data_IF_333423473098
#
_entry.id   IF_333423473098
#
_cell.length_a   1.000
_cell.length_b   1.000
_cell.length_c   1.000
_cell.angle_alpha   90.00
_cell.angle_beta   90.00
_cell.angle_gamma   90.00
#
_symmetry.space_group_name_H-M   'P 1'
#
loop_
_entity.id
_entity.type
_entity.pdbx_description
1 polymer ?
#
# COMPACT_ATOMS: atom_id res chain seq x y z
N UNK A 1 -4.13 23.71 -11.96
CA UNK A 1 -4.11 23.17 -13.03
C UNK A 1 -3.32 23.58 -14.36
N UNK A 2 -2.33 22.76 -14.54
CA UNK A 2 -1.79 23.33 -15.92
C UNK A 2 -2.35 23.52 -17.58
N UNK A 3 -2.09 24.14 -18.24
CA UNK A 3 -2.94 24.41 -19.16
C UNK A 3 -1.65 24.60 -20.75
N UNK A 4 -0.79 23.39 -20.41
CA UNK A 4 0.45 23.09 -21.27
C UNK A 4 0.41 22.28 -22.53
N UNK A 5 -0.61 21.42 -22.47
CA UNK A 5 -0.98 20.33 -23.87
C UNK A 5 -0.37 19.13 -23.47
N UNK A 6 -0.53 19.16 -22.04
CA UNK A 6 -0.46 17.28 -21.78
C UNK A 6 -1.80 16.91 -21.88
N UNK A 7 -2.18 15.17 -22.21
CA UNK A 7 -2.76 14.89 -22.69
C UNK A 7 -3.56 13.99 -21.45
N UNK A 8 -3.04 13.90 -20.05
CA UNK A 8 -3.30 13.23 -18.70
C UNK A 8 -3.61 14.40 -18.16
N UNK A 9 -4.22 14.35 -17.07
CA UNK A 9 -4.66 14.70 -16.06
C UNK A 9 -3.89 14.87 -14.66
N UNK A 10 -3.71 15.93 -14.12
CA UNK A 10 -2.71 16.75 -13.23
C UNK A 10 -2.74 16.26 -11.61
N UNK A 11 -4.02 15.44 -11.65
CA UNK A 11 -3.95 14.38 -10.57
C UNK A 11 -4.68 13.28 -10.75
N UNK A 12 -4.70 11.96 -10.69
CA UNK A 12 -5.35 11.02 -11.31
C UNK A 12 -4.87 9.94 -10.04
N UNK A 13 -7.12 9.79 -9.29
CA UNK A 13 -7.44 8.53 -8.32
C UNK A 13 -7.71 6.98 -9.02
N UNK A 14 -7.03 6.04 -9.04
CA UNK A 14 -7.09 4.59 -9.12
C UNK A 14 -7.44 4.16 -7.94
N UNK A 15 -8.81 3.33 -8.51
CA UNK A 15 -9.08 2.22 -7.37
C UNK A 15 -8.92 1.00 -8.21
N UNK A 16 -8.76 0.00 -7.60
CA UNK A 16 -8.70 -1.14 -7.94
C UNK A 16 -9.12 -2.72 -7.04
N UNK A 17 -9.76 -2.97 -7.56
CA UNK A 17 -10.39 -4.43 -6.51
C UNK A 17 -9.34 -5.74 -6.96
N UNK A 18 -8.84 -6.38 -5.73
CA UNK A 18 -8.02 -7.36 -5.96
C UNK A 18 -8.83 -8.66 -5.54
N UNK A 19 -9.58 -9.67 -6.14
CA UNK A 19 -10.18 -10.85 -5.67
C UNK A 19 -9.24 -11.15 -4.55
N UNK A 20 -9.62 -12.69 -3.64
CA UNK A 20 -9.09 -13.54 -2.89
C UNK A 20 -8.47 -14.25 -4.02
N UNK A 21 -7.25 -14.77 -3.82
CA UNK A 21 -6.33 -15.76 -4.73
C UNK A 21 -5.78 -16.77 -3.79
N UNK A 22 -4.49 -17.79 -3.94
CA UNK A 22 -4.10 -18.44 -3.31
C UNK A 22 -2.64 -17.46 -2.42
N UNK A 23 -2.46 -16.61 -2.77
CA UNK A 23 -1.50 -15.66 -2.65
C UNK A 23 -1.65 -14.67 -1.36
N UNK A 24 -3.18 -14.13 -1.30
CA UNK A 24 -3.76 -13.47 -0.57
C UNK A 24 -5.11 -13.45 -0.31
N UNK A 25 -5.46 -12.41 1.01
CA UNK A 25 -7.35 -12.29 1.01
C UNK A 25 -7.54 -11.25 0.39
N UNK A 26 -8.86 -11.28 -0.12
CA UNK A 26 -9.25 -9.66 -0.95
C UNK A 26 -8.81 -8.44 -0.39
N UNK A 27 -8.65 -7.48 -1.40
CA UNK A 27 -8.27 -6.15 -1.02
C UNK A 27 -8.30 -5.29 -1.64
N UNK A 28 -8.35 -4.03 -1.30
CA UNK A 28 -8.71 -2.42 -2.50
C UNK A 28 -7.25 -2.07 -2.46
N UNK A 29 -6.77 -1.77 -3.51
CA UNK A 29 -5.64 -0.68 -3.75
C UNK A 29 -6.14 0.82 -4.49
N UNK A 30 -5.64 1.69 -3.73
CA UNK A 30 -5.99 2.90 -3.90
C UNK A 30 -4.55 3.73 -4.49
N UNK A 31 -4.51 4.18 -5.71
CA UNK A 31 -3.32 4.89 -6.12
C UNK A 31 -3.56 6.37 -6.17
N UNK A 32 -2.20 7.55 -6.34
CA UNK A 32 -3.05 8.40 -6.54
C UNK A 32 -1.58 8.94 -7.40
N UNK A 33 -2.13 9.88 -7.99
CA UNK A 33 -0.78 10.26 -9.34
C UNK A 33 -1.31 11.98 -9.08
N UNK A 34 -0.05 12.64 -9.02
CA UNK A 34 -0.15 14.27 -8.12
C UNK A 34 0.85 14.67 -8.98
N UNK A 35 0.59 15.12 -10.47
CA UNK A 35 1.70 15.63 -10.60
C UNK A 35 1.87 17.58 -10.74
N UNK A 36 0.72 17.93 -9.63
CA UNK A 36 0.78 19.31 -9.46
C UNK A 36 1.53 19.31 -7.95
N UNK A 37 1.57 18.60 -7.07
CA UNK A 37 2.49 18.33 -6.15
C UNK A 37 4.13 18.45 -6.53
N UNK A 38 3.99 20.17 -6.34
CA UNK A 38 5.67 20.45 -6.28
C UNK A 38 6.62 19.94 -5.02
N UNK A 39 5.82 19.45 -3.90
CA UNK A 39 6.43 19.27 -2.67
C UNK A 39 7.19 17.55 -2.70
N UNK A 40 8.50 17.29 -3.31
CA UNK A 40 9.21 16.07 -3.41
C UNK A 40 9.00 15.52 -2.36
N UNK A 41 9.08 14.06 -2.20
CA UNK A 41 9.03 13.18 -0.76
C UNK A 41 8.05 12.79 -0.50
N UNK A 42 6.34 12.85 -0.34
CA UNK A 42 4.97 12.22 -0.24
C UNK A 42 4.87 10.78 -1.01
N UNK A 43 5.83 10.15 -1.44
CA UNK A 43 5.46 8.81 -1.83
C UNK A 43 6.17 7.77 -0.61
N UNK A 44 5.02 7.11 -0.07
CA UNK A 44 4.62 6.05 0.48
C UNK A 44 3.87 5.54 0.15
N UNK A 45 3.59 3.49 0.37
CA UNK A 45 3.05 2.50 0.48
C UNK A 45 2.41 2.54 1.92
N UNK A 46 1.12 2.72 2.12
CA UNK A 46 0.31 2.13 3.51
C UNK A 46 -0.43 1.01 3.12
N UNK A 47 -0.29 0.03 3.83
CA UNK A 47 -0.97 -0.92 4.40
C UNK A 47 -1.75 -1.08 5.25
N UNK A 48 -3.48 -1.16 5.13
CA UNK A 48 -4.06 -1.24 6.27
C UNK A 48 -4.49 -2.42 6.47
N UNK A 49 -4.74 -2.99 7.96
CA UNK A 49 -5.76 -4.51 8.26
C UNK A 49 -6.24 -4.11 9.31
N UNK A 50 -6.64 -5.37 9.44
CA UNK A 50 -7.80 -5.18 11.22
C UNK A 50 -6.94 -4.51 12.42
N UNK A 51 -5.84 -5.32 11.95
CA UNK A 51 -4.74 -4.77 13.37
C UNK A 51 -4.29 -3.20 13.21
N UNK A 52 -4.40 -2.73 12.39
CA UNK A 52 -3.38 -1.63 12.27
C UNK A 52 -2.65 -1.20 11.11
N UNK A 53 -2.11 -0.25 10.69
CA UNK A 53 -1.73 0.07 9.25
C UNK A 53 0.25 -0.18 9.56
N UNK A 54 0.84 0.17 8.05
CA UNK A 54 1.44 0.63 8.09
C UNK A 54 2.33 1.37 6.95
N UNK A 55 2.90 2.31 7.13
CA UNK A 55 3.75 3.21 6.02
C UNK A 55 5.15 2.77 5.89
N UNK A 56 5.19 2.68 4.66
CA UNK A 56 6.34 2.10 4.00
C UNK A 56 6.82 3.24 3.02
N UNK A 57 8.31 3.89 3.82
CA UNK A 57 8.72 4.80 2.43
C UNK A 57 10.16 4.23 1.93
N UNK A 58 10.65 4.96 1.87
CA UNK A 58 12.26 5.08 0.84
C UNK A 58 13.14 3.95 1.55
N UNK A 59 12.92 4.41 3.12
CA UNK A 59 14.47 4.03 3.89
C UNK A 59 13.45 3.89 5.49
N UNK A 60 11.89 3.91 6.03
CA UNK A 60 11.65 3.01 6.86
C UNK A 60 10.21 2.74 6.90
N UNK A 61 10.22 2.24 7.55
CA UNK A 61 8.70 1.26 7.77
C UNK A 61 8.24 1.27 9.34
N UNK A 62 7.46 2.32 9.24
CA UNK A 62 6.34 2.38 10.70
C UNK A 62 4.88 1.61 10.63
N UNK A 63 5.39 0.54 11.53
CA UNK A 63 3.62 -0.14 12.40
C UNK A 63 3.11 0.30 13.12
N UNK A 64 1.94 1.08 12.86
CA UNK A 64 1.14 1.25 13.89
C UNK A 64 0.22 0.76 13.80
N UNK A 65 -0.03 -0.33 15.81
CA UNK A 65 -0.80 -1.19 16.05
C UNK A 65 -2.21 -0.36 16.48
N UNK A 66 -3.46 -0.87 16.31
CA UNK A 66 -4.56 -0.56 16.93
C UNK A 66 -4.02 -0.79 18.75
N UNK A 67 -4.53 -0.36 19.74
CA UNK A 67 -4.29 -0.68 21.01
C UNK A 67 -5.92 -0.75 21.13
N UNK A 68 -5.69 -2.25 21.84
CA UNK A 68 -7.25 -2.99 22.28
C UNK A 68 -7.70 -2.05 23.16
N UNK A 69 -8.69 -1.17 23.26
CA UNK A 69 -9.46 -0.47 24.14
C UNK A 69 -9.95 -1.25 25.00
N UNK A 70 -9.74 -1.35 26.35
CA UNK A 70 -10.45 -2.11 27.46
C UNK A 70 -11.53 -1.70 27.26
N UNK A 71 -12.63 -2.93 26.71
CA UNK A 71 -14.08 -3.19 26.62
C UNK A 71 -14.85 -2.06 27.73
N UNK A 72 -15.91 -1.48 27.58
CA UNK A 72 -16.95 -0.79 27.73
C UNK A 72 -18.41 -2.10 28.14
N UNK A 73 -18.10 -2.89 27.97
CA UNK A 73 -19.10 -4.03 28.31
C UNK A 73 -19.26 -4.14 29.35
N UNK A 74 -20.49 -3.94 30.13
CA UNK A 74 -20.78 -3.49 31.69
C UNK A 74 -20.31 -5.24 31.99
N UNK A 75 -20.27 -6.60 31.26
CA UNK A 75 -20.16 -7.46 31.98
C UNK A 75 -18.68 -7.72 32.57
N UNK A 76 -17.27 -6.91 31.34
CA UNK A 76 -16.24 -7.06 31.53
C UNK A 76 -16.01 -6.08 32.62
N UNK A 77 -16.64 -5.31 32.92
CA UNK A 77 -16.22 -4.01 33.71
C UNK A 77 -16.38 -4.52 35.28
N UNK A 78 -17.75 -5.61 35.60
CA UNK A 78 -18.14 -6.05 36.26
C UNK A 78 -17.22 -7.63 37.25
N UNK A 79 -16.34 -7.77 35.85
CA UNK A 79 -15.10 -8.98 36.08
C UNK A 79 -14.00 -8.15 36.55
N UNK A 80 -13.99 -6.99 35.90
CA UNK A 80 -12.52 -6.25 36.02
C UNK A 80 -12.69 -5.11 37.55
N UNK A 81 -14.11 -5.17 37.81
CA UNK A 81 -14.24 -4.58 39.26
C UNK A 81 -14.10 -6.00 40.74
N UNK A 82 -14.82 -7.00 40.56
CA UNK A 82 -14.46 -8.16 41.04
C UNK A 82 -12.87 -9.06 41.25
N UNK A 83 -12.05 -8.03 40.47
CA UNK A 83 -10.13 -8.40 40.47
C UNK A 83 -10.24 -7.60 41.15
N UNK A 84 -10.74 -6.13 41.59
CA UNK A 84 -10.46 -5.70 42.38
C UNK A 84 -8.80 -4.07 41.64
N UNK A 85 -9.64 -3.77 40.52
CA UNK A 85 -8.96 -2.50 39.98
C UNK A 85 -10.10 -1.65 39.23
N UNK A 86 -10.19 -0.43 39.90
CA UNK A 86 -10.93 0.60 39.60
C UNK A 86 -10.76 1.12 38.09
N UNK A 87 -11.66 0.95 37.48
CA UNK A 87 -11.65 1.91 36.14
C UNK A 87 -12.14 3.22 36.57
N UNK A 88 -10.94 3.75 36.05
CA UNK A 88 -11.24 5.54 36.90
C UNK A 88 -11.75 6.44 35.69
N UNK A 89 -12.45 7.32 35.71
CA UNK A 89 -13.13 7.88 34.57
C UNK A 89 -12.64 9.43 33.82
N UNK A 90 -11.60 9.19 33.41
CA UNK A 90 -10.77 10.23 32.61
C UNK A 90 -10.85 9.73 31.17
N UNK A 91 -10.74 10.29 30.12
CA UNK A 91 -10.14 9.10 29.01
C UNK A 91 -9.48 9.99 28.19
N UNK A 92 -7.91 9.49 27.51
CA UNK A 92 -7.11 9.99 26.87
C UNK A 92 -7.17 9.83 25.36
N UNK A 93 -6.72 10.53 24.45
CA UNK A 93 -6.15 10.21 23.43
C UNK A 93 -4.83 10.19 23.42
N UNK A 94 -4.36 8.59 23.48
CA UNK A 94 -3.42 8.03 23.37
C UNK A 94 -3.05 7.49 21.80
N UNK A 95 -1.86 7.81 21.59
CA UNK A 95 -1.55 7.46 20.07
C UNK A 95 -1.23 6.22 20.34
N UNK A 96 -1.45 5.47 18.90
CA UNK A 96 -1.66 3.94 18.56
C UNK A 96 -0.05 3.75 19.31
N UNK A 97 0.05 2.36 18.96
CA UNK A 97 1.32 1.69 19.26
C UNK A 97 2.25 1.93 18.17
N UNK A 98 3.61 2.39 18.58
CA UNK A 98 4.30 2.84 17.07
C UNK A 98 5.66 2.25 16.74
N UNK A 99 6.00 1.51 15.87
CA UNK A 99 7.77 1.35 15.86
C UNK A 99 8.05 1.42 14.37
N UNK A 100 9.16 2.34 14.87
CA UNK A 100 9.67 2.53 13.62
C UNK A 100 11.16 1.92 13.07
N UNK A 101 10.89 1.00 11.95
CA UNK A 101 12.67 -0.07 11.24
C UNK A 101 12.77 1.05 10.32
N UNK A 102 13.87 1.27 10.33
CA UNK A 102 14.79 2.32 9.42
C UNK A 102 16.00 1.43 8.57
N UNK A 103 16.41 1.77 7.52
CA UNK A 103 17.13 1.23 6.71
C UNK A 103 18.65 1.59 8.01
N UNK A 104 19.56 0.38 7.49
CA UNK A 104 20.66 0.87 7.90
C UNK A 104 21.31 2.28 7.35
N UNK A 105 22.73 2.64 8.06
CA UNK A 105 23.07 4.06 7.34
C UNK A 105 24.08 3.47 6.68
N UNK A 106 24.09 4.08 5.05
CA UNK A 106 24.78 3.83 4.24
C UNK A 106 23.93 3.32 3.23
N UNK A 107 23.41 2.16 4.00
CA UNK A 107 22.47 1.01 2.19
C UNK A 107 22.07 2.30 1.56
N UNK A 108 22.99 1.49 0.24
CA UNK A 108 22.67 2.57 -0.60
C UNK A 108 21.06 2.59 -1.84
N UNK A 109 20.29 1.81 -1.04
CA UNK A 109 18.91 1.77 -1.22
C UNK A 109 18.60 0.65 -2.79
N UNK A 110 17.52 1.02 -2.63
CA UNK A 110 16.68 -0.02 -4.30
C UNK A 110 17.16 0.05 -4.70
N UNK A 111 17.71 1.33 -5.57
CA UNK A 111 18.09 1.37 -7.38
C UNK A 111 19.15 0.43 -7.41
N UNK A 112 20.07 0.72 -6.58
CA UNK A 112 22.12 -0.28 -6.09
C UNK A 112 21.02 -1.23 -6.19
N UNK A 113 20.73 -2.15 -5.40
CA UNK A 113 20.28 -3.60 -5.36
C UNK A 113 19.45 -4.09 -6.63
N UNK A 114 18.74 -3.53 -7.06
CA UNK A 114 17.85 -4.04 -8.57
C UNK A 114 18.84 -3.58 -9.74
N UNK A 115 20.05 -2.91 -9.78
CA UNK A 115 21.33 -3.05 -10.45
C UNK A 115 21.85 -4.49 -10.33
N UNK A 116 22.72 -4.78 -9.02
CA UNK A 116 23.20 -5.62 -9.13
C UNK A 116 22.30 -6.82 -8.94
N UNK A 117 21.52 -7.20 -8.53
CA UNK A 117 20.39 -8.04 -9.33
C UNK A 117 20.50 -8.16 -10.44
N UNK A 118 20.45 -7.61 -11.80
CA UNK A 118 19.77 -7.49 -12.87
C UNK A 118 21.21 -8.01 -13.45
N UNK A 119 22.63 -7.18 -13.18
CA UNK A 119 24.19 -7.64 -13.83
C UNK A 119 24.76 -9.12 -13.11
N UNK A 120 23.91 -9.42 -11.88
CA UNK A 120 24.28 -10.57 -11.58
C UNK A 120 23.32 -11.53 -11.90
N UNK A 121 22.03 -11.47 -12.41
CA UNK A 121 21.99 -12.69 -13.72
C UNK A 121 22.25 -12.69 -15.08
N UNK A 122 22.75 -11.32 -15.64
CA UNK A 122 23.46 -11.56 -16.84
C UNK A 122 24.41 -12.26 -16.45
N UNK A 123 25.42 -12.12 -15.71
CA UNK A 123 26.72 -12.87 -15.65
C UNK A 123 26.41 -13.61 -15.30
N UNK A 124 25.86 -14.60 -14.95
CA UNK A 124 25.56 -15.99 -14.23
C UNK A 124 24.56 -16.95 -14.93
N UNK A 125 24.08 -16.15 -15.54
CA UNK A 125 22.46 -17.01 -16.43
C UNK A 125 21.82 -17.54 -15.29
N UNK A 126 21.72 -16.05 -14.55
CA UNK A 126 20.85 -16.17 -13.10
C UNK A 126 19.06 -16.05 -13.84
N UNK A 127 18.27 -16.45 -13.19
CA UNK A 127 16.26 -15.67 -13.38
C UNK A 127 16.26 -14.36 -12.74
N UNK A 128 15.64 -13.40 -13.40
CA UNK A 128 14.78 -12.32 -12.52
C UNK A 128 13.60 -12.34 -11.66
N UNK A 129 13.80 -12.20 -10.86
CA UNK A 129 12.26 -12.46 -9.75
C UNK A 129 11.18 -11.82 -10.17
N UNK A 130 11.46 -10.54 -10.67
CA UNK A 130 10.12 -9.45 -11.26
C UNK A 130 10.54 -9.51 -13.24
N UNK A 131 10.45 -10.64 -13.72
CA UNK A 131 9.98 -10.88 -15.01
C UNK A 131 9.31 -10.27 -16.20
N UNK A 132 9.43 -10.42 -17.33
CA UNK A 132 8.64 -9.42 -18.42
C UNK A 132 6.98 -10.10 -18.26
N UNK A 133 6.69 -10.97 -17.57
CA UNK A 133 5.40 -11.50 -17.18
C UNK A 133 4.94 -10.39 -15.94
N UNK A 134 5.82 -10.64 -15.08
CA UNK A 134 5.49 -9.74 -13.89
C UNK A 134 5.44 -7.93 -14.08
N UNK A 135 5.92 -7.07 -15.03
CA UNK A 135 6.07 -6.25 -15.63
C UNK A 135 5.10 -5.87 -16.24
N UNK A 136 4.33 -6.75 -17.29
CA UNK A 136 3.24 -6.73 -17.81
C UNK A 136 1.94 -6.24 -17.40
N UNK A 137 2.05 -7.67 -15.99
CA UNK A 137 0.81 -7.57 -14.94
C UNK A 137 0.80 -6.27 -14.37
N UNK A 138 2.04 -5.93 -13.70
CA UNK A 138 1.83 -4.57 -13.60
C UNK A 138 1.38 -3.24 -14.14
N UNK A 139 2.26 -3.40 -15.34
CA UNK A 139 2.18 -2.01 -15.86
C UNK A 139 0.90 -1.88 -17.14
N UNK A 140 0.19 -2.89 -17.18
CA UNK A 140 -1.03 -3.17 -18.30
C UNK A 140 -2.61 -2.22 -17.35
N UNK A 141 -2.62 -2.77 -15.98
CA UNK A 141 -3.81 -2.26 -14.85
C UNK A 141 -3.30 -0.77 -14.88
N UNK A 142 -2.02 -0.32 -14.64
CA UNK A 142 -1.72 1.14 -14.87
C UNK A 142 -2.09 2.03 -16.35
N UNK A 143 -2.00 1.17 -17.11
CA UNK A 143 -2.34 1.98 -18.81
C UNK A 143 -4.01 2.13 -18.39
N UNK A 144 -4.93 0.99 -18.18
CA UNK A 144 -6.21 0.73 -18.56
C UNK A 144 -6.75 1.97 -17.01
N UNK A 145 -5.73 2.41 -16.57
CA UNK A 145 -6.63 3.97 -15.54
C UNK A 145 -6.81 4.88 -16.29
N UNK A 146 -6.37 4.94 -17.67
CA UNK A 146 -6.18 6.34 -18.48
C UNK A 146 -7.22 5.84 -19.79
N UNK A 147 -7.61 4.34 -19.95
CA UNK A 147 -8.67 4.28 -20.55
C UNK A 147 -9.81 4.35 -19.17
N UNK A 148 -10.12 3.64 -18.07
CA UNK A 148 -11.12 3.86 -17.29
C UNK A 148 -11.30 5.60 -17.25
N UNK A 149 -10.43 6.17 -16.93
CA UNK A 149 -10.44 7.86 -16.72
C UNK A 149 -11.64 8.08 -18.52
N UNK A 150 -11.30 7.99 -19.44
CA UNK A 150 -11.73 8.55 -20.51
C UNK A 150 -13.12 8.35 -20.95
N UNK A 151 -13.26 6.87 -20.31
CA UNK A 151 -14.59 5.96 -20.39
C UNK A 151 -15.58 6.43 -19.85
N UNK A 152 -14.80 6.64 -18.32
CA UNK A 152 -15.70 7.18 -17.46
C UNK A 152 -16.72 5.53 -16.75
N UNK A 153 -15.48 4.65 -16.75
CA UNK A 153 -16.32 3.32 -15.98
C UNK A 153 -15.02 2.62 -15.57
N UNK A 154 -15.57 1.58 -15.14
CA UNK A 154 -14.37 0.27 -14.71
C UNK A 154 -14.11 -0.22 -15.23
N UNK A 155 -12.71 -0.78 -15.68
CA UNK A 155 -12.39 -1.95 -16.66
C UNK A 155 -11.71 -3.48 -16.02
N UNK A 156 -12.95 -4.30 -16.45
CA UNK A 156 -12.19 -5.68 -15.57
C UNK A 156 -10.81 -6.24 -16.16
N UNK A 157 -9.91 -7.02 -15.91
CA UNK A 157 -8.73 -7.10 -16.18
C UNK A 157 -8.43 -8.54 -15.86
N UNK A 158 -8.04 -9.40 -16.72
CA UNK A 158 -7.64 -11.31 -16.54
C UNK A 158 -6.10 -10.64 -16.20
N UNK A 159 -5.48 -11.68 -15.56
CA UNK A 159 -4.11 -11.34 -14.91
C UNK A 159 -3.32 -12.17 -15.61
N UNK A 160 -4.23 -13.11 -15.81
CA UNK A 160 -3.46 -14.78 -16.16
C UNK A 160 -3.12 -15.01 -17.55
N UNK A 161 -4.34 -14.33 -17.84
CA UNK A 161 -4.51 -14.45 -19.83
C UNK A 161 -4.21 -12.92 -20.22
N UNK A 162 -3.64 -11.94 -18.72
CA UNK A 162 -3.10 -10.78 -19.56
C UNK A 162 -4.18 -10.05 -20.93
N UNK A 163 -5.40 -9.55 -20.35
CA UNK A 163 -5.87 -9.20 -21.57
C UNK A 163 -7.05 -8.75 -20.45
N UNK A 164 -8.06 -7.35 -21.34
CA UNK A 164 -9.57 -6.90 -21.13
C UNK A 164 -9.88 -7.66 -20.57
N UNK A 165 -11.74 -7.77 -19.79
CA UNK A 165 -12.77 -8.94 -19.86
C UNK A 165 -13.74 -8.10 -19.99
N UNK A 166 -15.17 -8.33 -20.69
CA UNK A 166 -15.88 -7.26 -20.58
C UNK A 166 -16.85 -7.75 -19.68
N UNK A 167 -17.74 -7.18 -19.20
CA UNK A 167 -18.71 -7.25 -18.06
C UNK A 167 -19.98 -8.42 -18.78
#
# INVERSE_FOLDING_TARGET
YWKDGREVPDVLLGTFDYPQSAAHAPFNLSLRCNFVDGTSGTTYLKLVGSEGSMDVTWDSVTLKRNKTIESDDPFYIEQMKKAGKPVSDRKRILAPEEYTFAAEKDYLGGPYDHFVNFFTAIRNGGKIVEDAVFAYRAAAPALLCNDSFNQDTALLWNPEKMQIIKK
#
